data_IF_642543256670
#
_entry.id   IF_642543256670
#
_cell.length_a   1.000
_cell.length_b   1.000
_cell.length_c   1.000
_cell.angle_alpha   90.00
_cell.angle_beta   90.00
_cell.angle_gamma   90.00
#
_symmetry.space_group_name_H-M   'P 1'
#
loop_
_entity.id
_entity.type
_entity.pdbx_description
1 polymer ?
#
# COMPACT_ATOMS: atom_id res chain seq x y z
N UNK A 1 2.60 21.35 14.46
CA UNK A 1 1.91 20.27 12.85
C UNK A 1 2.92 19.53 12.30
N UNK A 2 2.97 18.66 13.07
CA UNK A 2 4.40 17.68 12.03
C UNK A 2 3.49 17.53 10.67
N UNK A 3 4.66 18.07 9.65
CA UNK A 3 4.55 17.53 8.25
C UNK A 3 3.66 16.38 8.20
N UNK A 4 2.45 16.58 7.30
CA UNK A 4 2.25 15.46 6.65
C UNK A 4 2.78 14.44 6.13
N UNK A 5 3.21 13.17 6.47
CA UNK A 5 3.35 12.10 5.77
C UNK A 5 3.31 11.96 4.54
N UNK A 6 3.95 12.14 3.88
CA UNK A 6 3.96 12.08 2.25
C UNK A 6 3.99 10.63 1.94
N UNK A 7 2.94 9.98 1.99
CA UNK A 7 3.25 8.45 1.53
C UNK A 7 3.20 8.25 0.07
N UNK A 8 4.40 8.43 -0.26
CA UNK A 8 4.67 8.32 -1.99
C UNK A 8 4.84 7.10 -2.26
N UNK A 9 3.27 6.97 -2.83
CA UNK A 9 2.90 5.67 -3.45
C UNK A 9 3.58 5.02 -4.97
N UNK A 10 4.32 5.74 -5.20
CA UNK A 10 5.06 5.53 -6.30
C UNK A 10 6.15 4.70 -5.76
N UNK A 11 6.98 5.08 -4.63
CA UNK A 11 7.34 4.23 -3.79
C UNK A 11 7.39 3.04 -3.36
N UNK A 12 6.23 2.86 -3.03
CA UNK A 12 4.82 1.94 -2.36
C UNK A 12 4.95 0.51 -3.46
N UNK A 13 4.63 1.50 -5.18
CA UNK A 13 4.14 0.71 -5.74
C UNK A 13 5.46 -0.35 -6.35
N UNK A 14 6.58 0.38 -6.28
CA UNK A 14 7.94 -0.05 -6.59
C UNK A 14 8.62 -0.92 -5.44
N UNK A 15 8.49 -0.76 -4.52
CA UNK A 15 8.93 -2.19 -3.10
C UNK A 15 7.31 -3.13 -3.73
N UNK A 16 6.53 -2.77 -3.97
CA UNK A 16 5.52 -3.94 -3.55
C UNK A 16 5.36 -4.62 -5.02
N UNK A 17 5.52 -3.95 -5.93
CA UNK A 17 6.20 -4.84 -7.22
C UNK A 17 7.38 -5.56 -7.46
N UNK A 18 8.49 -5.04 -6.62
CA UNK A 18 10.30 -6.17 -6.08
C UNK A 18 9.63 -6.99 -5.32
N UNK A 19 8.55 -6.95 -4.15
CA UNK A 19 8.26 -7.96 -2.87
C UNK A 19 7.58 -8.99 -3.11
N UNK A 20 6.71 -8.73 -4.19
CA UNK A 20 5.38 -9.30 -4.43
C UNK A 20 5.21 -10.60 -5.45
N UNK A 21 6.78 -9.86 -6.49
CA UNK A 21 6.55 -10.33 -8.09
C UNK A 21 4.85 -9.70 -8.34
N UNK A 22 4.37 -9.11 -8.49
CA UNK A 22 3.00 -8.74 -8.99
C UNK A 22 2.90 -7.97 -9.21
N UNK A 23 2.02 -7.61 -10.42
CA UNK A 23 2.12 -6.59 -11.02
C UNK A 23 0.75 -5.43 -10.90
N UNK A 24 1.48 -4.18 -10.09
CA UNK A 24 1.05 -2.99 -9.90
C UNK A 24 0.43 -1.84 -10.42
N UNK A 25 -0.51 -1.27 -10.61
CA UNK A 25 -0.96 0.13 -11.09
C UNK A 25 -1.38 0.83 -9.69
N UNK A 26 -1.14 1.91 -9.71
CA UNK A 26 -1.51 3.61 -9.55
C UNK A 26 -2.58 4.07 -10.26
N UNK A 27 -3.85 3.81 -9.77
CA UNK A 27 -4.78 4.77 -9.99
C UNK A 27 -4.97 5.68 -8.84
N UNK A 28 -5.62 6.86 -9.85
CA UNK A 28 -5.50 8.34 -9.35
C UNK A 28 -7.45 8.31 -9.28
N UNK A 29 -8.13 8.08 -8.19
CA UNK A 29 -9.28 8.31 -8.23
C UNK A 29 -9.97 9.73 -7.29
N UNK A 30 -10.80 10.15 -7.96
CA UNK A 30 -11.31 11.37 -7.46
C UNK A 30 -11.77 11.35 -5.99
N UNK A 31 -12.07 10.50 -5.61
CA UNK A 31 -12.79 10.46 -3.96
C UNK A 31 -11.67 10.26 -3.05
N UNK A 32 -10.98 9.26 -3.45
CA UNK A 32 -9.81 8.04 -2.52
C UNK A 32 -8.56 8.90 -2.36
N UNK A 33 -8.41 9.60 -3.49
CA UNK A 33 -6.99 10.05 -3.83
C UNK A 33 -6.28 9.13 -5.27
N UNK A 34 -4.88 8.95 -4.35
CA UNK A 34 -4.08 7.30 -5.54
C UNK A 34 -4.54 6.14 -4.35
N UNK A 35 -4.81 5.33 -5.19
CA UNK A 35 -5.27 3.93 -4.92
C UNK A 35 -4.03 3.37 -5.56
N UNK A 36 -3.49 2.47 -4.67
CA UNK A 36 -2.75 1.29 -5.46
C UNK A 36 -3.10 0.24 -5.66
N UNK A 37 -3.38 -0.73 -6.95
CA UNK A 37 -4.16 -2.03 -7.11
C UNK A 37 -2.81 -2.49 -7.41
N UNK A 38 -3.08 -4.04 -6.87
CA UNK A 38 -2.35 -5.33 -7.13
C UNK A 38 -2.72 -6.41 -7.77
N UNK A 39 -2.34 -6.96 -8.72
CA UNK A 39 -3.25 -8.16 -9.23
C UNK A 39 -2.71 -9.41 -8.12
N UNK A 40 -3.36 -10.07 -8.08
CA UNK A 40 -3.15 -11.30 -7.15
C UNK A 40 -4.00 -10.81 -5.17
N UNK A 41 -4.23 -12.06 -4.67
CA UNK A 41 -4.30 -11.82 -3.23
C UNK A 41 -2.88 -12.25 -2.74
N UNK A 42 -2.75 -11.00 -2.07
CA UNK A 42 -1.55 -10.27 -1.20
C UNK A 42 -1.45 -9.65 0.14
N UNK A 43 -2.64 -9.86 0.68
CA UNK A 43 -3.40 -9.19 2.04
C UNK A 43 -2.23 -9.21 3.09
N UNK A 44 -1.61 -10.93 3.27
CA UNK A 44 -0.98 -10.95 4.17
C UNK A 44 0.36 -10.53 4.12
N UNK A 45 0.94 -10.79 3.39
CA UNK A 45 2.25 -9.67 2.68
C UNK A 45 2.50 -7.92 2.69
N UNK A 46 1.24 -7.62 1.86
CA UNK A 46 0.51 -6.32 2.28
C UNK A 46 0.67 -5.54 3.87
N UNK A 47 0.12 -6.25 4.32
CA UNK A 47 -0.03 -6.50 5.90
C UNK A 47 1.10 -6.15 6.71
N UNK A 48 1.88 -7.42 6.03
CA UNK A 48 3.26 -7.62 7.17
C UNK A 48 4.16 -6.16 6.84
N UNK A 49 4.49 -5.81 5.36
CA UNK A 49 5.42 -4.92 4.57
C UNK A 49 5.12 -3.69 5.59
N UNK A 50 3.97 -3.27 5.68
CA UNK A 50 3.31 -1.67 6.33
C UNK A 50 3.65 -1.90 8.02
N UNK A 51 3.65 -3.26 7.93
CA UNK A 51 4.00 -2.95 9.76
C UNK A 51 5.28 -2.76 10.13
N UNK A 52 6.09 -3.85 8.78
CA UNK A 52 7.70 -3.78 9.09
C UNK A 52 8.69 -2.27 8.93
N UNK A 53 7.30 -1.54 8.11
CA UNK A 53 7.70 -0.46 7.55
C UNK A 53 7.64 1.03 8.61
N UNK A 54 7.09 0.36 9.90
CA UNK A 54 6.80 0.97 10.78
C UNK A 54 5.34 1.60 10.92
N UNK A 55 4.11 1.45 9.86
CA UNK A 55 2.95 1.89 9.83
C UNK A 55 2.06 0.48 11.43
N UNK A 56 1.29 1.20 11.89
CA UNK A 56 0.51 0.52 12.95
C UNK A 56 -0.26 -0.20 12.17
N UNK A 57 -0.48 -1.61 12.79
CA UNK A 57 -1.75 -2.60 12.53
C UNK A 57 -3.20 -1.55 12.55
N UNK A 58 -2.95 -0.65 13.16
CA UNK A 58 -4.51 0.12 13.39
C UNK A 58 -5.02 1.01 12.49
N UNK A 59 -4.36 1.39 11.43
CA UNK A 59 -4.18 1.84 10.27
C UNK A 59 -4.50 0.97 9.34
N UNK A 60 -4.29 0.21 9.36
CA UNK A 60 -3.81 -0.93 7.84
C UNK A 60 -5.52 -1.71 8.42
N UNK A 61 -6.16 -1.47 7.58
CA UNK A 61 -7.53 -2.07 7.64
C UNK A 61 -7.22 -3.20 5.94
N UNK A 62 -7.61 -4.02 6.28
CA UNK A 62 -7.45 -5.76 5.02
C UNK A 62 -8.92 -6.05 5.28
N UNK A 63 -9.25 -5.79 3.76
CA UNK A 63 -10.67 -5.77 3.46
C UNK A 63 -10.86 -7.36 2.28
N UNK A 64 -11.17 -8.14 3.09
CA UNK A 64 -10.57 -9.30 1.92
C UNK A 64 -12.03 -10.76 2.63
N UNK A 65 -12.46 -11.20 1.73
CA UNK A 65 -13.35 -12.47 2.45
C UNK A 65 -12.33 -13.90 2.28
#
# INVERSE_FOLDING_TARGET
>A
MPPPIEYDCKKILKAFKKEFACNGTLVDDEKLGQVIQLQGDQRAHISNFLIENGIEKSTIKVHGF
#
